data_IF_088013939154
#
_entry.id   IF_088013939154
#
_cell.length_a   1.000
_cell.length_b   1.000
_cell.length_c   1.000
_cell.angle_alpha   90.00
_cell.angle_beta   90.00
_cell.angle_gamma   90.00
#
_symmetry.space_group_name_H-M   'P 1'
#
loop_
_entity.id
_entity.type
_entity.pdbx_description
1 polymer ?
#
# COMPACT_ATOMS: atom_id res chain seq x y z
N UNK A 1 24.75 -15.41 -19.47
CA UNK A 1 23.79 -15.91 -19.40
C UNK A 1 23.59 -15.98 -17.66
N UNK A 2 22.80 -15.79 -16.91
CA UNK A 2 22.08 -16.32 -15.98
C UNK A 2 21.12 -17.56 -15.88
N UNK A 3 21.82 -18.47 -15.60
CA UNK A 3 20.76 -20.12 -16.12
C UNK A 3 19.72 -20.16 -15.20
N UNK A 4 18.37 -19.87 -15.87
CA UNK A 4 17.39 -19.40 -14.61
C UNK A 4 17.10 -21.14 -14.07
N UNK A 5 17.88 -22.19 -13.91
CA UNK A 5 17.42 -23.64 -13.33
C UNK A 5 19.02 -23.94 -12.61
N UNK A 6 20.00 -22.86 -12.69
CA UNK A 6 20.85 -23.31 -11.67
C UNK A 6 20.45 -22.40 -10.35
N UNK A 7 20.44 -23.26 -9.13
CA UNK A 7 20.78 -22.53 -8.04
C UNK A 7 21.29 -21.25 -7.45
N UNK A 8 20.48 -20.54 -6.82
CA UNK A 8 21.07 -19.29 -6.77
C UNK A 8 22.46 -18.98 -6.50
N UNK A 9 23.62 -18.50 -6.65
CA UNK A 9 24.47 -18.04 -6.20
C UNK A 9 25.46 -17.88 -5.40
N UNK A 10 23.80 -17.14 -4.25
CA UNK A 10 24.05 -16.34 -3.27
C UNK A 10 23.56 -18.00 -2.36
N UNK A 11 23.17 -18.96 -2.18
CA UNK A 11 22.53 -19.98 -1.25
C UNK A 11 24.25 -21.52 -1.01
N UNK A 12 25.36 -20.83 -1.13
CA UNK A 12 26.11 -21.45 -0.70
C UNK A 12 26.49 -20.64 0.52
N UNK A 13 26.70 -18.98 0.08
CA UNK A 13 27.08 -17.57 1.19
C UNK A 13 26.59 -18.27 2.61
N UNK A 14 25.32 -18.66 2.67
CA UNK A 14 24.35 -18.67 3.58
C UNK A 14 25.09 -20.35 5.01
N UNK A 15 25.77 -20.66 3.78
CA UNK A 15 26.78 -21.33 5.21
C UNK A 15 27.56 -20.24 6.00
N UNK A 16 28.07 -19.07 5.64
CA UNK A 16 28.31 -18.40 6.58
C UNK A 16 27.45 -18.02 7.61
N UNK A 17 27.87 -18.15 9.27
CA UNK A 17 26.95 -17.70 10.46
C UNK A 17 26.36 -16.16 10.15
N UNK A 18 27.68 -15.34 10.11
CA UNK A 18 27.52 -14.08 10.15
C UNK A 18 26.62 -13.36 8.61
N UNK A 19 26.49 -13.78 7.66
CA UNK A 19 25.53 -13.63 6.09
C UNK A 19 24.22 -14.30 7.03
N UNK A 20 23.57 -15.29 7.59
CA UNK A 20 22.98 -15.88 8.10
C UNK A 20 22.27 -14.95 9.15
N UNK A 21 22.50 -14.68 9.74
CA UNK A 21 22.14 -13.60 11.09
C UNK A 21 21.91 -11.98 10.23
N UNK A 22 23.24 -12.03 9.56
CA UNK A 22 22.89 -10.67 9.27
C UNK A 22 21.43 -10.39 7.86
N UNK A 23 21.20 -11.42 7.60
CA UNK A 23 20.08 -11.64 6.14
C UNK A 23 18.69 -12.22 6.75
N UNK A 24 18.80 -12.15 7.99
CA UNK A 24 17.81 -12.63 9.00
C UNK A 24 17.63 -11.87 9.41
N UNK A 25 17.89 -10.78 9.99
CA UNK A 25 17.67 -9.65 10.83
C UNK A 25 17.51 -8.38 9.91
N UNK A 26 17.91 -8.67 8.61
CA UNK A 26 17.28 -7.58 7.33
C UNK A 26 16.14 -8.19 7.13
N UNK A 27 15.77 -9.27 6.70
CA UNK A 27 14.48 -9.90 6.53
C UNK A 27 13.59 -9.28 7.48
N UNK A 28 13.87 -9.90 8.42
CA UNK A 28 12.69 -9.37 9.30
C UNK A 28 12.39 -7.90 9.65
N UNK A 29 13.54 -6.78 9.64
CA UNK A 29 13.12 -5.82 9.55
C UNK A 29 12.57 -4.71 8.41
N UNK A 30 12.44 -5.61 7.06
CA UNK A 30 12.16 -5.53 5.95
C UNK A 30 10.34 -6.06 6.20
N UNK A 31 10.29 -7.26 6.43
CA UNK A 31 8.78 -7.63 6.87
C UNK A 31 8.12 -6.93 7.65
N UNK A 32 8.55 -6.74 8.69
CA UNK A 32 8.09 -5.37 9.59
C UNK A 32 7.37 -4.29 8.90
N UNK A 33 8.74 -3.92 8.62
CA UNK A 33 7.93 -2.59 7.69
C UNK A 33 7.13 -2.84 6.52
N UNK A 34 6.90 -3.82 5.89
CA UNK A 34 5.91 -4.08 4.68
C UNK A 34 4.58 -4.49 5.04
N UNK A 35 4.40 -5.29 5.86
CA UNK A 35 2.92 -5.35 6.70
C UNK A 35 2.10 -4.18 6.79
N UNK A 36 2.49 -3.04 7.27
CA UNK A 36 1.67 -2.16 7.13
C UNK A 36 1.64 -0.96 6.33
N UNK A 37 2.71 -1.28 5.43
CA UNK A 37 2.47 -0.77 3.78
C UNK A 37 1.82 -1.79 2.98
N UNK A 38 1.58 -2.61 2.91
CA UNK A 38 1.25 -3.42 2.13
C UNK A 38 -0.62 -3.38 1.98
N UNK A 39 -0.79 -3.32 3.37
CA UNK A 39 -2.21 -3.48 3.56
C UNK A 39 -2.98 -1.66 3.33
N UNK A 40 -1.42 -0.61 3.11
CA UNK A 40 -2.29 0.78 2.37
C UNK A 40 -2.14 0.28 1.44
N UNK A 41 -1.17 -0.20 0.34
CA UNK A 41 -1.43 -0.29 -0.65
C UNK A 41 -2.31 -1.18 -1.61
N UNK A 42 -3.16 -2.18 -0.51
CA UNK A 42 -3.64 -3.36 -0.85
C UNK A 42 -5.40 -1.88 -0.96
N UNK A 43 -5.10 -1.38 -0.09
CA UNK A 43 -6.75 -0.58 0.19
C UNK A 43 -6.76 0.72 -1.18
N UNK A 44 -5.51 1.17 -1.70
CA UNK A 44 -5.03 2.13 -2.65
C UNK A 44 -5.70 1.67 -3.31
N UNK A 45 -5.70 0.27 -3.81
CA UNK A 45 -6.21 -0.66 -5.21
C UNK A 45 -7.46 -0.90 -5.04
N UNK A 46 -8.22 -0.42 -4.21
CA UNK A 46 -9.66 -0.82 -3.79
C UNK A 46 -9.92 -1.90 -2.87
N UNK A 47 -9.00 -2.53 -2.80
CA UNK A 47 -8.90 -4.11 -2.25
C UNK A 47 -8.89 -4.12 -0.89
N UNK A 48 -9.33 -5.46 0.26
CA UNK A 48 -9.27 -5.48 1.23
C UNK A 48 -7.74 -5.22 1.70
N UNK A 49 -7.67 -4.54 2.96
CA UNK A 49 -6.35 -4.97 3.19
C UNK A 49 -5.44 -5.88 3.71
N UNK A 50 -6.16 -6.76 3.89
CA UNK A 50 -5.58 -8.69 3.90
C UNK A 50 -4.64 -9.29 2.58
N UNK A 51 -5.45 -8.85 1.98
CA UNK A 51 -5.25 -8.73 0.35
C UNK A 51 -3.55 -8.10 -0.29
N UNK A 52 -3.21 -7.19 0.74
CA UNK A 52 -2.02 -6.68 0.72
C UNK A 52 -0.85 -7.31 1.64
N UNK A 53 -1.36 -8.30 2.24
CA UNK A 53 -0.57 -9.46 3.05
C UNK A 53 0.13 -10.65 2.01
N UNK A 54 -1.12 -10.91 1.21
CA UNK A 54 -0.85 -11.86 0.16
C UNK A 54 0.09 -11.87 -1.11
N UNK A 55 -0.16 -10.88 -1.13
CA UNK A 55 0.70 -9.81 -2.05
C UNK A 55 2.08 -9.81 -1.66
N UNK A 56 2.32 -9.11 -0.29
CA UNK A 56 3.69 -9.19 0.20
C UNK A 56 4.36 -10.73 0.73
N UNK A 57 3.61 -11.95 0.27
CA UNK A 57 4.28 -13.05 0.76
C UNK A 57 4.47 -13.66 -0.62
N UNK A 58 3.57 -14.40 -0.97
CA UNK A 58 3.97 -15.27 -2.07
C UNK A 58 4.83 -14.71 -3.22
N UNK A 59 4.79 -13.64 -3.88
CA UNK A 59 5.39 -13.06 -5.05
C UNK A 59 7.11 -13.18 -4.26
N UNK A 60 7.27 -12.60 -3.07
CA UNK A 60 8.64 -12.12 -3.05
C UNK A 60 9.47 -13.95 -2.80
N UNK A 61 8.61 -14.51 -2.47
CA UNK A 61 9.10 -16.45 -2.04
C UNK A 61 9.01 -16.41 -3.38
N UNK A 62 8.86 -16.66 -4.26
CA UNK A 62 8.48 -16.83 -6.00
C UNK A 62 10.21 -15.96 -6.48
N UNK A 63 9.96 -15.19 -6.18
CA UNK A 63 10.69 -13.92 -6.93
C UNK A 63 12.21 -14.00 -6.14
N UNK A 64 12.38 -14.06 -5.47
CA UNK A 64 13.79 -14.84 -4.32
C UNK A 64 14.78 -15.91 -5.10
N UNK A 65 14.05 -17.31 -5.78
CA UNK A 65 13.83 -18.10 -6.51
C UNK A 65 14.60 -17.80 -8.20
N UNK A 66 14.09 -16.74 -8.85
CA UNK A 66 14.38 -15.92 -9.99
C UNK A 66 14.99 -14.78 -10.33
N UNK A 67 15.09 -14.04 -8.95
CA UNK A 67 15.97 -12.77 -9.05
C UNK A 67 17.10 -12.76 -9.69
N UNK A 68 17.45 -11.52 -10.05
CA UNK A 68 19.17 -11.61 -10.53
C UNK A 68 19.62 -10.97 -9.56
N UNK A 69 18.79 -10.29 -8.48
CA UNK A 69 19.85 -9.38 -7.48
C UNK A 69 19.51 -9.93 -6.09
N UNK A 70 20.48 -10.14 -4.90
CA UNK A 70 20.46 -10.77 -4.12
C UNK A 70 19.71 -9.76 -2.97
N UNK A 71 19.85 -8.19 -3.31
CA UNK A 71 19.07 -7.22 -2.50
C UNK A 71 17.64 -6.82 -3.21
N UNK A 72 17.23 -7.46 -4.06
CA UNK A 72 16.00 -7.01 -5.04
C UNK A 72 14.93 -7.61 -4.00
N UNK A 73 14.18 -6.68 -2.90
CA UNK A 73 13.30 -7.13 -2.45
C UNK A 73 12.02 -6.63 -3.14
N UNK A 74 11.07 -7.66 -4.34
CA UNK A 74 9.74 -7.47 -4.52
C UNK A 74 8.92 -7.40 -3.91
N UNK A 75 7.27 -6.66 -4.11
CA UNK A 75 6.07 -6.43 -3.20
C UNK A 75 5.07 -5.61 -4.21
N UNK A 76 4.24 -5.25 -3.22
CA UNK A 76 3.10 -4.47 -3.60
C UNK A 76 3.95 -2.74 -3.68
N UNK A 77 3.23 -2.27 -4.78
CA UNK A 77 4.26 -0.61 -4.79
C UNK A 77 2.66 0.30 -5.11
N UNK A 78 2.89 1.37 -4.15
CA UNK A 78 1.87 2.77 -4.78
C UNK A 78 1.51 3.12 -6.04
N UNK A 79 2.11 3.07 -6.90
CA UNK A 79 2.12 3.36 -8.33
C UNK A 79 1.12 2.36 -8.68
N UNK A 80 1.73 1.15 -8.83
CA UNK A 80 1.00 -0.31 -9.89
C UNK A 80 -0.61 -0.74 -8.69
N UNK A 81 -0.94 0.00 -7.67
CA UNK A 81 -2.13 -0.23 -6.62
C UNK A 81 -2.90 0.81 -7.36
N UNK A 82 -2.71 2.21 -7.20
CA UNK A 82 -2.81 3.31 -8.15
C UNK A 82 -3.83 2.50 -9.59
N UNK A 83 -2.82 1.88 -10.49
CA UNK A 83 -2.96 1.97 -11.67
C UNK A 83 -4.59 0.55 -11.88
N UNK A 84 -3.73 -0.66 -10.73
CA UNK A 84 -4.90 -1.29 -10.84
C UNK A 84 -5.99 -1.16 -10.54
N UNK A 85 -6.50 -0.12 -8.99
CA UNK A 85 -7.66 0.69 -8.83
C UNK A 85 -8.53 1.41 -10.08
N UNK A 86 -7.58 2.41 -11.28
CA UNK A 86 -8.02 3.07 -11.83
C UNK A 86 -8.39 2.00 -13.59
N UNK A 87 -7.76 0.88 -13.27
CA UNK A 87 -8.20 -0.33 -14.71
C UNK A 87 -10.01 -0.79 -14.15
N UNK A 88 -10.01 -1.12 -13.12
CA UNK A 88 -11.18 -1.81 -12.31
C UNK A 88 -12.45 -1.33 -11.97
N UNK A 89 -11.81 -0.04 -11.96
CA UNK A 89 -12.97 1.29 -11.44
C UNK A 89 -14.31 1.19 -11.93
N UNK A 90 -14.41 1.45 -13.53
CA UNK A 90 -15.11 1.18 -14.36
C UNK A 90 -16.12 0.07 -14.27
N UNK A 91 -14.97 -1.34 -13.97
CA UNK A 91 -16.08 -2.29 -13.95
C UNK A 91 -16.50 -3.20 -13.25
N UNK A 92 -16.44 -2.33 -11.29
CA UNK A 92 -17.06 -2.86 -10.50
C UNK A 92 -16.71 -1.93 -9.59
N UNK A 93 -17.50 -2.22 -7.71
CA UNK A 93 -17.29 -1.04 -7.07
C UNK A 93 -16.34 -1.84 -6.12
N UNK A 94 -15.84 -1.18 -6.16
CA UNK A 94 -14.36 -1.40 -5.04
C UNK A 94 -14.76 -2.27 -3.87
N UNK A 95 -13.91 -2.63 -3.32
CA UNK A 95 -13.94 -3.87 -2.39
C UNK A 95 -15.20 -4.98 -2.90
N UNK A 96 -16.30 -5.02 -3.46
CA UNK A 96 -16.65 -5.66 -3.85
C UNK A 96 -16.54 -7.36 -4.14
N UNK A 97 -16.95 -8.39 -3.98
CA UNK A 97 -16.71 -9.66 -4.79
C UNK A 97 -16.04 -9.58 -6.16
N UNK A 98 -17.15 -9.07 -7.20
CA UNK A 98 -16.82 -9.19 -8.28
C UNK A 98 -15.22 -8.48 -8.30
N UNK A 99 -15.26 -7.53 -8.11
CA UNK A 99 -14.17 -5.95 -8.04
C UNK A 99 -12.36 -7.14 -7.93
N UNK A 100 -12.80 -7.55 -6.61
CA UNK A 100 -11.89 -8.87 -6.13
C UNK A 100 -11.39 -9.66 -7.26
N UNK A 101 -12.21 -10.04 -7.79
CA UNK A 101 -11.88 -11.01 -9.08
C UNK A 101 -11.53 -10.57 -10.03
N UNK A 102 -11.99 -9.72 -10.60
CA UNK A 102 -11.42 -8.90 -11.40
C UNK A 102 -10.00 -8.71 -11.29
N UNK A 103 -9.87 -8.37 -10.32
CA UNK A 103 -8.29 -8.04 -9.75
C UNK A 103 -7.13 -9.18 -9.54
N UNK A 104 -7.67 -10.24 -9.33
CA UNK A 104 -7.10 -11.43 -9.31
C UNK A 104 -6.70 -11.79 -10.98
N UNK A 105 -8.06 -11.62 -11.72
CA UNK A 105 -7.60 -11.59 -13.08
C UNK A 105 -6.57 -11.16 -13.29
N UNK A 106 -6.49 -9.52 -13.43
CA UNK A 106 -5.33 -8.78 -14.21
C UNK A 106 -4.19 -9.14 -13.30
N UNK A 107 -4.23 -9.76 -12.20
CA UNK A 107 -2.66 -9.89 -12.06
C UNK A 107 -2.50 -11.34 -12.79
N UNK A 108 -2.77 -12.04 -12.63
CA UNK A 108 -3.02 -13.01 -13.61
C UNK A 108 -2.38 -13.10 -15.08
N UNK A 109 -3.14 -12.11 -15.95
CA UNK A 109 -2.97 -11.46 -17.21
C UNK A 109 -1.87 -10.77 -17.33
N UNK A 110 -1.57 -9.55 -16.23
CA UNK A 110 0.08 -8.97 -16.41
C UNK A 110 1.14 -9.73 -15.85
N UNK A 111 0.92 -11.03 -15.25
CA UNK A 111 1.91 -11.88 -15.10
C UNK A 111 2.47 -12.78 -16.04
N UNK A 112 1.06 -13.08 -17.20
CA UNK A 112 1.01 -13.67 -18.21
C UNK A 112 1.74 -13.02 -19.18
N UNK A 113 1.75 -11.63 -19.40
CA UNK A 113 2.33 -10.61 -20.12
C UNK A 113 3.66 -10.35 -20.21
N UNK A 114 4.10 -10.28 -18.32
CA UNK A 114 5.35 -10.21 -18.15
C UNK A 114 6.16 -11.09 -18.24
N UNK A 115 5.88 -12.48 -18.65
CA UNK A 115 6.43 -13.79 -18.92
C UNK A 115 6.73 -13.58 -20.36
N UNK A 116 5.62 -13.42 -21.21
CA UNK A 116 5.73 -13.27 -22.78
C UNK A 116 6.60 -12.24 -22.75
N UNK A 117 6.77 -11.17 -22.67
CA UNK A 117 7.72 -9.94 -22.72
C UNK A 117 9.02 -9.96 -22.20
N UNK A 118 9.47 -11.26 -21.17
CA UNK A 118 10.32 -11.63 -20.61
C UNK A 118 11.14 -12.78 -21.76
N UNK A 119 10.59 -13.44 -22.63
CA UNK A 119 10.76 -15.11 -22.98
C UNK A 119 11.05 -13.64 -24.39
N UNK A 120 10.92 -12.94 -24.60
CA UNK A 120 11.13 -12.11 -25.43
C UNK A 120 12.38 -11.16 -25.95
N UNK A 121 12.89 -11.16 -24.34
CA UNK A 121 13.89 -10.04 -23.56
C UNK A 121 13.56 -8.69 -24.14
N UNK A 122 12.24 -8.11 -24.08
CA UNK A 122 11.60 -7.11 -23.95
C UNK A 122 12.13 -6.74 -23.38
N UNK A 123 12.67 -6.81 -22.29
CA UNK A 123 13.15 -5.53 -20.84
C UNK A 123 14.07 -4.47 -21.34
N UNK A 124 14.89 -4.84 -22.70
CA UNK A 124 15.56 -3.81 -23.54
C UNK A 124 14.64 -2.57 -23.48
N UNK A 125 13.44 -2.48 -23.74
CA UNK A 125 12.44 -1.67 -24.29
C UNK A 125 12.36 -0.75 -22.85
N UNK A 126 12.10 -1.25 -21.72
CA UNK A 126 12.09 -0.52 -20.58
C UNK A 126 13.62 0.80 -20.20
N UNK A 127 14.82 0.61 -21.35
CA UNK A 127 15.73 1.31 -21.17
C UNK A 127 15.78 2.61 -22.08
N UNK A 128 14.11 2.70 -23.04
CA UNK A 128 14.29 3.63 -23.97
C UNK A 128 13.15 4.90 -22.94
N UNK A 129 12.80 4.59 -21.73
CA UNK A 129 11.84 5.26 -21.45
C UNK A 129 12.81 6.39 -20.65
N UNK A 130 12.39 7.92 -21.07
CA UNK A 130 13.64 8.75 -20.88
C UNK A 130 13.55 8.89 -19.02
N UNK A 131 14.39 9.60 -18.26
CA UNK A 131 14.54 9.89 -17.03
C UNK A 131 12.97 10.95 -16.95
N UNK A 132 12.74 12.01 -17.73
CA UNK A 132 11.75 13.13 -17.45
C UNK A 132 10.07 12.05 -17.30
N UNK A 133 10.09 11.27 -18.25
CA UNK A 133 8.55 10.41 -18.25
C UNK A 133 8.35 9.91 -16.68
N UNK A 134 9.55 9.03 -16.37
CA UNK A 134 9.36 8.77 -15.18
C UNK A 134 9.12 9.29 -14.17
N UNK A 135 9.88 10.19 -13.97
CA UNK A 135 10.34 11.27 -12.90
C UNK A 135 9.10 11.94 -12.68
N UNK A 136 8.45 12.72 -13.84
CA UNK A 136 7.14 12.90 -13.89
C UNK A 136 5.94 12.33 -13.60
N UNK A 137 5.74 11.23 -13.98
CA UNK A 137 4.68 9.85 -13.68
C UNK A 137 4.86 10.07 -12.19
N UNK A 138 6.05 9.72 -11.84
CA UNK A 138 6.18 9.55 -10.14
C UNK A 138 5.58 10.52 -9.20
N UNK A 139 5.71 11.79 -9.49
CA UNK A 139 5.63 13.06 -8.86
C UNK A 139 4.02 12.88 -9.11
N UNK A 140 3.55 13.00 -10.25
CA UNK A 140 2.21 12.95 -10.59
C UNK A 140 1.22 11.74 -9.42
N UNK A 141 1.91 10.34 -9.66
CA UNK A 141 1.55 9.48 -8.34
C UNK A 141 1.57 9.94 -7.12
N UNK A 142 2.73 10.21 -6.36
CA UNK A 142 2.89 11.24 -4.84
C UNK A 142 1.71 12.07 -5.55
N UNK A 143 1.26 12.73 -5.75
CA UNK A 143 0.23 14.12 -5.32
C UNK A 143 -0.92 13.24 -5.46
N UNK A 144 -1.10 12.48 -6.54
CA UNK A 144 -2.45 11.87 -6.16
C UNK A 144 -3.02 10.83 -5.06
N UNK A 145 -1.51 10.02 -4.57
CA UNK A 145 -1.34 9.08 -3.50
C UNK A 145 -1.42 10.39 -2.08
N UNK A 146 -0.91 11.04 -2.32
CA UNK A 146 -0.94 12.30 -0.92
C UNK A 146 -2.46 12.48 -0.90
N UNK A 147 -3.27 13.46 -1.47
CA UNK A 147 -4.44 13.76 -1.85
C UNK A 147 -5.84 12.71 -1.69
N UNK A 148 -5.36 11.88 -2.17
CA UNK A 148 -6.28 10.77 -2.03
C UNK A 148 -6.33 9.76 -0.35
N UNK A 149 -5.63 10.28 0.21
CA UNK A 149 -5.45 10.33 1.84
C UNK A 149 -6.26 11.26 2.69
N UNK A 150 -6.80 12.33 1.73
CA UNK A 150 -6.94 13.78 3.04
C UNK A 150 -8.42 13.17 3.52
N UNK A 151 -9.19 12.74 2.49
CA UNK A 151 -10.25 11.85 3.34
C UNK A 151 -10.51 11.03 4.78
N UNK A 152 -9.26 10.34 4.55
CA UNK A 152 -9.31 9.51 5.70
C UNK A 152 -8.57 10.39 6.98
N UNK A 153 -8.06 11.69 6.51
CA UNK A 153 -6.73 12.06 7.84
C UNK A 153 -7.95 12.76 8.28
N UNK A 154 -8.97 13.52 7.36
CA UNK A 154 -9.99 14.32 8.37
C UNK A 154 -11.28 13.65 8.68
N UNK A 155 -11.29 12.17 8.17
CA UNK A 155 -12.64 11.16 8.40
C UNK A 155 -13.73 11.77 8.25
N UNK A 156 -13.63 12.58 7.21
CA UNK A 156 -15.14 12.85 5.55
C UNK A 156 -15.22 11.94 4.67
N UNK A 157 -16.41 11.62 4.48
CA UNK A 157 -17.17 11.26 2.86
C UNK A 157 -16.95 12.08 2.05
N UNK A 158 -16.15 12.16 0.75
CA UNK A 158 -16.40 12.53 -0.55
C UNK A 158 -16.39 11.44 -1.52
N UNK A 159 -17.32 12.29 -3.05
CA UNK A 159 -17.49 11.66 -3.88
C UNK A 159 -16.64 11.52 -4.65
N UNK A 160 -15.81 10.85 -5.57
CA UNK A 160 -14.94 10.36 -6.54
C UNK A 160 -15.37 11.56 -7.50
N UNK A 161 -16.19 12.17 -8.06
CA UNK A 161 -16.09 13.23 -9.07
C UNK A 161 -15.55 12.35 -10.16
N UNK A 162 -15.76 13.15 -11.31
CA UNK A 162 -15.70 12.86 -12.80
C UNK A 162 -13.83 12.44 -12.91
N UNK A 163 -13.41 13.81 -12.59
CA UNK A 163 -11.79 13.74 -12.27
C UNK A 163 -11.17 13.55 -10.62
N UNK A 164 -10.11 13.55 -10.87
CA UNK A 164 -9.67 13.53 -9.05
C UNK A 164 -9.35 15.08 -8.43
N UNK A 165 -9.48 16.16 -9.88
CA UNK A 165 -9.20 17.38 -8.85
C UNK A 165 -10.84 17.89 -8.27
N UNK A 166 -11.80 16.77 -8.83
CA UNK A 166 -13.20 17.13 -8.51
C UNK A 166 -13.35 16.52 -6.96
N UNK A 167 -12.39 15.20 -6.74
CA UNK A 167 -12.32 14.47 -5.50
C UNK A 167 -11.94 15.07 -4.00
N UNK A 168 -10.81 15.99 -4.73
CA UNK A 168 -9.78 16.88 -3.64
C UNK A 168 -10.73 18.04 -3.22
N UNK A 169 -11.50 18.73 -4.19
CA UNK A 169 -12.12 19.84 -3.82
C UNK A 169 -13.37 19.34 -3.11
N UNK A 170 -14.33 18.59 -3.31
CA UNK A 170 -15.09 17.88 -2.50
C UNK A 170 -14.57 17.68 -1.04
N UNK A 171 -13.59 16.93 -0.79
CA UNK A 171 -12.91 16.58 0.38
C UNK A 171 -12.79 17.56 0.89
N UNK A 172 -12.00 18.93 0.47
CA UNK A 172 -11.71 20.21 1.16
C UNK A 172 -13.03 20.99 2.00
N UNK A 173 -14.05 20.86 1.31
CA UNK A 173 -15.35 21.23 1.09
C UNK A 173 -15.76 20.06 2.26
N UNK A 174 -15.87 18.80 2.21
CA UNK A 174 -16.67 18.33 3.54
C UNK A 174 -15.19 18.42 4.74
N UNK A 175 -14.61 18.59 4.71
CA UNK A 175 -13.49 19.23 6.02
C UNK A 175 -13.43 20.08 6.33
N UNK A 176 -13.93 21.27 5.96
CA UNK A 176 -14.04 22.50 6.50
C UNK A 176 -15.86 22.53 7.02
N UNK A 177 -16.70 21.43 6.81
CA UNK A 177 -17.95 21.84 7.44
C UNK A 177 -17.97 20.59 8.65
N UNK A 178 -17.14 18.95 8.22
CA UNK A 178 -17.96 17.88 8.78
C UNK A 178 -16.24 17.23 9.68
N UNK A 179 -15.44 18.16 9.52
CA UNK A 179 -13.76 17.17 10.22
C UNK A 179 -14.45 16.30 11.22
N UNK A 180 -14.00 15.34 11.98
CA UNK A 180 -14.16 14.51 12.80
C UNK A 180 -12.85 14.70 12.98
N UNK A 181 -12.95 15.47 14.42
CA UNK A 181 -11.48 15.87 15.02
C UNK A 181 -11.05 14.68 15.59
N UNK A 182 -11.50 13.67 16.04
CA UNK A 182 -10.70 12.58 16.93
C UNK A 182 -10.12 11.79 16.03
N UNK A 183 -11.04 11.37 14.57
CA UNK A 183 -9.90 11.01 13.59
C UNK A 183 -8.50 12.03 13.01
N UNK A 184 -8.64 13.32 12.98
CA UNK A 184 -7.99 13.76 12.68
C UNK A 184 -6.67 14.20 13.53
N UNK A 185 -7.09 14.03 15.49
CA UNK A 185 -6.05 13.94 16.17
C UNK A 185 -5.36 12.86 16.11
N UNK A 186 -6.02 11.53 15.84
CA UNK A 186 -5.17 10.34 15.61
C UNK A 186 -4.53 10.36 14.57
N UNK A 187 -4.52 11.26 13.24
CA UNK A 187 -3.66 11.36 12.25
C UNK A 187 -2.25 12.23 12.20
N UNK A 188 -2.67 13.23 13.00
CA UNK A 188 -1.75 14.10 13.39
C UNK A 188 -0.61 13.73 14.69
N UNK A 189 -0.97 12.88 15.54
CA UNK A 189 -0.53 11.91 16.32
C UNK A 189 0.24 10.55 14.97
N UNK A 190 -0.17 9.85 14.65
CA UNK A 190 0.68 9.12 14.03
C UNK A 190 1.72 9.73 13.02
N UNK A 191 0.94 10.71 12.75
CA UNK A 191 2.73 11.95 11.76
C UNK A 191 4.19 12.52 12.77
N UNK A 192 3.29 12.72 13.76
CA UNK A 192 4.16 13.01 15.19
C UNK A 192 5.08 11.76 15.61
N UNK A 193 4.69 10.83 16.13
CA UNK A 193 5.34 9.86 15.88
C UNK A 193 6.26 9.07 14.41
N UNK A 194 5.85 8.97 13.36
CA UNK A 194 6.73 8.77 12.63
C UNK A 194 7.61 9.83 12.16
N UNK A 195 7.67 10.88 12.36
CA UNK A 195 8.76 11.93 12.14
C UNK A 195 9.45 12.23 13.76
N UNK A 196 8.80 11.65 14.81
CA UNK A 196 9.85 11.89 16.11
C UNK A 196 10.87 10.58 15.89
N UNK A 197 10.14 9.69 15.78
CA UNK A 197 11.15 8.31 15.47
C UNK A 197 11.81 8.51 14.27
N UNK A 198 11.78 8.88 13.28
CA UNK A 198 12.52 8.89 12.18
C UNK A 198 13.63 10.16 12.56
N UNK A 199 13.33 11.00 13.13
CA UNK A 199 14.37 12.21 13.58
C UNK A 199 15.50 11.86 14.88
N UNK A 200 15.10 11.15 15.60
CA UNK A 200 15.50 10.29 16.84
C UNK A 200 16.81 9.06 16.92
N UNK A 201 15.48 8.10 16.47
CA UNK A 201 15.96 6.66 16.39
C UNK A 201 15.90 6.15 14.62
N UNK A 202 16.15 6.46 13.77
CA UNK A 202 16.24 6.12 12.25
C UNK A 202 16.56 4.54 11.89
N UNK A 203 16.74 3.88 12.61
CA UNK A 203 17.22 2.72 12.63
C UNK A 203 15.81 1.53 12.81
N UNK A 204 14.67 2.37 13.63
CA UNK A 204 13.09 1.79 14.22
C UNK A 204 12.72 1.53 12.92
N UNK A 205 11.43 0.43 12.75
CA UNK A 205 10.46 0.75 12.15
C UNK A 205 9.27 1.93 12.61
N UNK A 206 9.85 3.25 12.21
CA UNK A 206 8.68 4.00 12.47
C UNK A 206 7.05 3.94 12.16
N UNK A 207 6.74 3.68 10.93
CA UNK A 207 5.40 3.29 10.52
C UNK A 207 5.23 2.24 11.94
N UNK A 208 5.29 0.93 11.69
CA UNK A 208 5.07 -0.28 12.64
C UNK A 208 4.68 0.60 13.75
N UNK A 209 5.72 1.62 14.33
CA UNK A 209 5.54 2.02 15.71
C UNK A 209 4.16 2.56 15.83
N UNK A 210 4.03 3.52 14.75
CA UNK A 210 2.92 4.91 14.74
C UNK A 210 1.74 3.50 14.69
N UNK A 211 1.79 2.56 13.88
CA UNK A 211 0.35 1.73 13.70
C UNK A 211 0.10 1.00 15.02
N UNK A 212 1.16 0.19 16.20
CA UNK A 212 0.83 -0.17 16.97
C UNK A 212 0.48 0.93 18.20
N UNK A 213 1.05 1.70 18.19
CA UNK A 213 0.93 3.01 19.30
C UNK A 213 -0.67 3.59 19.22
N UNK A 214 -0.92 3.78 18.04
CA UNK A 214 -2.31 4.36 17.51
C UNK A 214 -3.49 3.29 17.73
N UNK A 215 -3.25 2.11 17.29
CA UNK A 215 -4.35 0.69 17.19
C UNK A 215 -4.47 0.63 18.96
N UNK A 216 -3.61 0.71 19.79
CA UNK A 216 -3.67 0.62 21.49
C UNK A 216 -4.45 1.88 21.89
N UNK A 217 -4.33 3.30 21.44
CA UNK A 217 -5.01 4.05 21.72
C UNK A 217 -6.37 4.41 21.05
N UNK A 218 -6.53 3.98 20.02
CA UNK A 218 -7.75 3.58 19.32
C UNK A 218 -8.87 2.51 20.53
N UNK A 219 -7.99 1.29 20.78
CA UNK A 219 -8.72 0.30 21.27
C UNK A 219 -9.36 0.65 22.83
N UNK A 220 -8.22 1.91 24.01
CA UNK A 220 -8.44 1.89 24.64
C UNK A 220 -9.22 3.74 24.92
N UNK A 221 -9.41 4.28 23.81
CA UNK A 221 -10.24 5.31 23.54
C UNK A 221 -11.90 4.75 23.46
N UNK A 222 -12.02 3.09 22.89
CA UNK A 222 -13.46 2.60 22.46
C UNK A 222 -13.56 3.13 21.36
N UNK A 223 -12.74 4.01 20.41
CA UNK A 223 -12.83 4.18 19.03
C UNK A 223 -13.34 3.51 17.97
N UNK A 224 -13.48 2.38 17.99
CA UNK A 224 -13.94 1.08 17.02
C UNK A 224 -15.38 0.73 17.78
N UNK A 225 -16.10 1.29 18.62
CA UNK A 225 -17.62 1.16 18.73
C UNK A 225 -18.64 1.22 17.58
N UNK A 226 -18.17 0.50 16.91
CA UNK A 226 -19.97 0.06 16.09
C UNK A 226 -21.25 -0.27 16.57
N UNK A 227 -21.66 0.82 17.07
CA UNK A 227 -23.31 1.16 16.94
C UNK A 227 -23.63 0.84 16.13
N UNK A 228 -24.97 -0.95 15.75
CA UNK A 228 -25.33 -0.95 15.07
C UNK A 228 -27.60 -0.34 15.32
N UNK A 229 -27.25 0.50 14.32
CA UNK A 229 -28.49 1.55 14.21
C UNK A 229 -29.46 1.21 13.56
N UNK A 230 -30.82 1.19 13.82
CA UNK A 230 -32.14 0.75 12.76
C UNK A 230 -31.96 2.36 12.24
N UNK A 231 -32.37 1.96 10.53
CA UNK A 231 -32.79 2.42 9.67
C UNK A 231 -33.22 4.17 9.40
N UNK A 232 -34.31 3.94 10.57
CA UNK A 232 -35.49 5.24 11.62
C UNK A 232 -34.29 6.03 12.30
N UNK A 233 -33.28 6.09 12.51
CA UNK A 233 -32.51 6.78 13.39
C UNK A 233 -30.73 6.87 12.98
N UNK A 234 -30.85 7.42 11.83
CA UNK A 234 -29.66 7.87 10.75
C UNK A 234 -29.57 9.36 10.66
N UNK A 235 -30.88 9.66 10.99
CA UNK A 235 -30.32 11.12 10.96
C UNK A 235 -30.82 11.67 12.07
N UNK A 236 -30.27 10.99 13.36
CA UNK A 236 -30.25 11.65 14.70
C UNK A 236 -28.87 11.96 15.33
N UNK A 237 -28.69 13.28 15.46
CA UNK A 237 -26.93 14.07 15.73
C UNK A 237 -26.41 13.21 16.55
N UNK A 238 -27.07 12.70 17.46
CA UNK A 238 -26.26 11.76 19.05
C UNK A 238 -25.89 10.66 18.00
N UNK A 239 -25.79 10.18 17.00
CA UNK A 239 -25.31 8.66 16.47
C UNK A 239 -23.95 9.14 15.45
N UNK A 240 -24.24 10.23 14.89
CA UNK A 240 -23.03 11.09 14.54
C UNK A 240 -21.66 11.19 15.10
N UNK A 241 -21.20 10.37 15.57
CA UNK A 241 -19.92 10.20 16.68
C UNK A 241 -18.80 10.82 15.60
#
# INVERSE_FOLDING_TARGET
>A
MVNPFKLPAWLPELKNKDVLRADCLAGLTVALILIPQSMAYAQLAGLPPHYGLYASLLPPMVAAFFGSSRQLATGPVAMVSLMTAAALEPLATAGSEAFVGYALLLSLMVGLFQLLLGMFRLGVLLNFLSHPVVSGFVNAAAIIIATSQLSKIFGVTADAGDHHYEFVINTLRAAADQTHWPTLAMAVLAFAIMFGVRRYQPKLPYVLIAVVVTTILAWLMGFAEHRTVKLEQINDQKIRI
#
